data_IF_595667670792
#
_entry.id   IF_595667670792
#
_cell.length_a   1.000
_cell.length_b   1.000
_cell.length_c   1.000
_cell.angle_alpha   90.00
_cell.angle_beta   90.00
_cell.angle_gamma   90.00
#
_symmetry.space_group_name_H-M   'P 1'
#
loop_
_entity.id
_entity.type
_entity.pdbx_description
1 polymer ?
#
# COMPACT_ATOMS: atom_id res chain seq x y z
N UNK A 1 -38.86 -39.97 55.13
CA UNK A 1 -38.52 -39.88 56.21
C UNK A 1 -37.91 -38.24 56.12
N UNK A 2 -37.64 -37.59 57.11
CA UNK A 2 -37.13 -36.28 57.27
C UNK A 2 -35.77 -36.20 56.92
N UNK A 3 -35.85 -35.00 56.46
CA UNK A 3 -34.74 -33.74 56.67
C UNK A 3 -33.39 -34.34 56.31
N UNK A 4 -32.12 -33.67 55.76
CA UNK A 4 -31.02 -32.88 56.18
C UNK A 4 -30.29 -32.37 55.19
N UNK A 5 -29.86 -30.83 55.03
CA UNK A 5 -28.64 -30.50 55.46
C UNK A 5 -28.51 -30.09 53.99
N UNK A 6 -27.53 -29.09 53.34
CA UNK A 6 -27.32 -28.17 54.15
C UNK A 6 -26.38 -27.48 52.80
N UNK A 7 -26.66 -25.65 52.70
CA UNK A 7 -25.66 -25.21 51.90
C UNK A 7 -24.26 -25.11 52.44
N UNK A 8 -23.21 -25.76 50.91
CA UNK A 8 -22.15 -25.10 51.00
C UNK A 8 -21.72 -24.13 49.79
N UNK A 9 -22.04 -23.00 49.85
CA UNK A 9 -21.43 -21.90 48.97
C UNK A 9 -20.18 -22.06 48.78
N UNK A 10 -19.29 -23.29 47.97
CA UNK A 10 -18.20 -23.04 47.20
C UNK A 10 -17.49 -21.37 46.77
N UNK A 11 -17.40 -20.51 47.69
CA UNK A 11 -16.90 -19.58 47.18
C UNK A 11 -16.16 -19.50 45.75
N UNK A 12 -16.27 -18.37 44.41
CA UNK A 12 -15.82 -18.81 43.56
C UNK A 12 -14.51 -17.72 43.51
N UNK A 13 -13.52 -18.01 44.47
CA UNK A 13 -12.11 -17.17 44.51
C UNK A 13 -11.67 -17.92 43.48
N UNK A 14 -11.39 -17.05 42.33
CA UNK A 14 -10.85 -17.71 40.80
C UNK A 14 -11.21 -16.25 39.64
N UNK A 15 -11.56 -15.67 40.17
CA UNK A 15 -11.00 -14.24 39.21
C UNK A 15 -9.40 -14.13 39.09
N UNK A 16 -9.41 -15.34 38.22
CA UNK A 16 -7.71 -14.80 37.72
C UNK A 16 -8.23 -13.70 37.27
N UNK A 17 -7.06 -12.84 37.22
CA UNK A 17 -6.82 -11.51 36.77
C UNK A 17 -6.34 -12.07 35.12
N UNK A 18 -6.80 -11.51 34.43
CA UNK A 18 -6.13 -12.07 32.97
C UNK A 18 -5.42 -10.86 33.47
N UNK A 19 -4.32 -11.10 33.38
CA UNK A 19 -3.22 -9.90 32.98
C UNK A 19 -2.98 -9.77 31.49
N UNK A 20 -4.08 -8.90 31.31
CA UNK A 20 -4.10 -8.17 30.32
C UNK A 20 -2.49 -7.47 29.98
N UNK A 21 -1.64 -7.98 29.65
CA UNK A 21 -0.62 -7.46 29.24
C UNK A 21 -1.31 -6.23 28.63
N UNK A 22 -0.65 -4.92 29.27
CA UNK A 22 -0.79 -3.62 28.26
C UNK A 22 0.21 -3.95 27.02
N UNK A 23 -0.61 -4.74 26.13
CA UNK A 23 -0.30 -4.22 24.55
C UNK A 23 -0.33 -2.72 24.58
N UNK A 24 0.46 -1.84 25.00
CA UNK A 24 1.01 -0.48 24.82
C UNK A 24 0.40 -0.58 23.21
N UNK A 25 -0.65 0.28 23.36
CA UNK A 25 -1.05 0.40 21.87
C UNK A 25 -0.08 1.14 21.50
N UNK A 26 0.87 0.66 20.56
CA UNK A 26 1.45 1.22 19.22
C UNK A 26 0.15 1.20 18.22
N UNK A 27 -0.41 2.61 18.24
CA UNK A 27 -0.86 3.02 17.55
C UNK A 27 0.43 3.61 16.29
N UNK A 28 0.99 2.18 15.90
CA UNK A 28 1.56 3.04 14.88
C UNK A 28 1.42 0.99 14.33
N UNK A 29 0.00 0.99 13.68
CA UNK A 29 0.05 -0.09 12.90
C UNK A 29 1.10 -0.26 11.80
N UNK A 30 1.15 -1.61 12.09
CA UNK A 30 2.51 -2.04 10.95
C UNK A 30 2.60 -1.37 9.60
N UNK A 31 3.37 -0.05 9.47
CA UNK A 31 4.11 0.01 8.09
C UNK A 31 4.77 -1.15 8.19
N UNK A 32 4.57 -2.08 7.82
CA UNK A 32 5.03 -2.91 6.78
C UNK A 32 5.30 -2.16 5.29
N UNK A 33 6.18 -0.88 5.37
CA UNK A 33 6.39 -0.65 4.48
C UNK A 33 7.26 -1.62 4.00
N UNK A 34 6.91 -2.75 3.15
CA UNK A 34 7.31 -3.51 2.16
C UNK A 34 8.22 -2.69 1.68
N UNK A 35 9.59 -3.14 1.58
CA UNK A 35 11.13 -2.23 1.01
C UNK A 35 10.80 -2.16 -0.35
N UNK A 36 10.01 -0.97 -0.74
CA UNK A 36 10.18 -0.64 -2.29
C UNK A 36 10.87 0.02 -2.18
N UNK A 37 12.24 -0.20 -2.02
CA UNK A 37 13.02 0.33 -2.11
C UNK A 37 13.54 1.08 -3.66
N UNK A 38 12.39 1.11 -3.99
CA UNK A 38 11.86 1.81 -5.04
C UNK A 38 11.41 3.77 -4.88
N UNK A 39 12.62 4.27 -4.47
CA UNK A 39 12.28 5.65 -4.14
C UNK A 39 11.30 6.58 -5.55
N UNK A 40 9.74 6.62 -5.11
CA UNK A 40 8.86 7.42 -5.97
C UNK A 40 8.75 8.82 -5.75
N UNK A 41 9.43 9.76 -6.51
CA UNK A 41 9.24 10.69 -6.89
C UNK A 41 8.56 10.97 -7.66
N UNK A 42 7.55 11.89 -7.09
CA UNK A 42 6.51 12.87 -8.30
C UNK A 42 6.74 13.79 -8.85
N UNK A 43 6.62 13.76 -10.36
CA UNK A 43 7.58 14.23 -11.57
C UNK A 43 6.04 15.18 -11.92
N UNK A 44 6.18 16.32 -12.64
CA UNK A 44 5.06 16.82 -13.59
C UNK A 44 5.23 16.07 -15.03
N UNK A 45 4.01 15.84 -15.52
CA UNK A 45 4.13 15.89 -16.97
C UNK A 45 4.73 16.25 -17.86
N UNK A 46 4.90 17.77 -17.81
CA UNK A 46 6.22 18.51 -18.33
C UNK A 46 7.63 18.53 -18.17
N UNK A 47 7.43 17.98 -17.10
CA UNK A 47 9.12 17.31 -16.67
C UNK A 47 9.46 15.88 -17.09
N UNK A 48 8.59 15.47 -17.39
CA UNK A 48 8.93 14.27 -18.67
C UNK A 48 9.84 13.71 -19.68
N UNK A 49 10.65 13.18 -19.81
CA UNK A 49 11.83 13.49 -21.02
C UNK A 49 10.89 13.48 -22.60
N UNK A 50 11.32 13.76 -23.51
CA UNK A 50 10.60 14.11 -24.66
C UNK A 50 10.50 12.56 -25.14
N UNK A 51 11.09 11.37 -24.85
CA UNK A 51 10.99 10.21 -25.48
C UNK A 51 9.85 9.18 -24.54
N UNK A 52 9.62 9.94 -23.33
CA UNK A 52 8.56 9.29 -22.51
C UNK A 52 7.24 10.28 -22.85
N UNK A 53 7.17 11.34 -23.08
CA UNK A 53 6.02 12.08 -23.44
C UNK A 53 5.91 11.50 -24.90
N UNK A 54 6.58 11.29 -25.85
CA UNK A 54 6.51 10.41 -27.08
C UNK A 54 6.10 8.83 -27.44
N UNK A 55 6.21 8.22 -26.23
CA UNK A 55 5.70 7.27 -25.83
C UNK A 55 4.19 7.06 -25.72
N UNK A 56 3.88 8.01 -24.47
CA UNK A 56 2.74 7.95 -23.75
C UNK A 56 1.42 8.45 -25.41
N UNK A 57 2.26 9.10 -26.54
CA UNK A 57 1.37 9.74 -27.35
C UNK A 57 1.07 8.25 -28.50
N UNK A 58 1.93 7.69 -28.14
CA UNK A 58 1.43 6.10 -29.13
C UNK A 58 0.34 5.79 -29.16
N UNK A 59 -0.02 4.78 -30.44
CA UNK A 59 -1.42 3.87 -30.29
C UNK A 59 -1.80 3.00 -29.33
N UNK A 60 -0.99 2.78 -28.64
CA UNK A 60 -0.85 2.05 -26.78
C UNK A 60 -1.75 2.37 -26.06
N UNK A 61 -1.49 3.96 -25.82
CA UNK A 61 -2.01 4.88 -24.91
C UNK A 61 -2.92 5.51 -25.28
N UNK A 62 -3.50 5.50 -26.23
CA UNK A 62 -4.40 6.62 -27.37
C UNK A 62 -6.08 6.41 -26.42
N UNK A 63 -5.90 7.60 -26.31
CA UNK A 63 -7.63 7.37 -25.27
C UNK A 63 -7.73 6.85 -23.98
N UNK A 64 -6.29 6.88 -23.24
CA UNK A 64 -5.78 7.22 -21.76
C UNK A 64 -5.05 8.71 -21.59
N UNK A 65 -5.22 9.33 -20.53
CA UNK A 65 -5.01 10.58 -20.08
C UNK A 65 -4.10 10.46 -18.97
N UNK A 66 -2.91 10.73 -19.05
CA UNK A 66 -1.93 11.10 -18.04
C UNK A 66 -2.13 11.49 -16.88
N UNK A 67 -2.57 11.27 -15.74
CA UNK A 67 -3.27 12.35 -14.71
C UNK A 67 -1.86 12.18 -13.39
N UNK A 68 -0.86 11.73 -13.65
CA UNK A 68 0.32 11.68 -12.72
C UNK A 68 1.63 11.03 -13.25
N UNK A 69 2.93 11.58 -12.99
CA UNK A 69 3.78 11.09 -13.31
C UNK A 69 4.76 10.82 -11.83
N UNK A 70 5.32 10.16 -11.73
CA UNK A 70 6.43 9.67 -10.73
C UNK A 70 7.68 8.96 -11.79
N UNK A 71 9.08 9.55 -11.06
CA UNK A 71 9.94 9.20 -11.26
C UNK A 71 10.62 8.00 -10.28
N UNK A 72 10.98 6.58 -10.69
CA UNK A 72 10.89 5.62 -10.12
C UNK A 72 12.28 5.17 -9.69
N UNK A 73 13.20 5.07 -8.85
CA UNK A 73 14.44 4.77 -9.03
C UNK A 73 14.55 3.61 -7.78
N UNK A 74 14.55 2.22 -8.47
CA UNK A 74 14.56 0.96 -7.41
C UNK A 74 15.83 0.46 -7.99
N UNK A 75 16.89 0.67 -7.26
CA UNK A 75 18.16 0.07 -7.12
C UNK A 75 19.32 0.87 -8.35
N UNK A 76 19.70 -0.27 -9.22
CA UNK A 76 20.35 0.40 -10.07
C UNK A 76 19.11 0.84 -11.63
N UNK A 77 18.15 0.57 -11.26
CA UNK A 77 17.00 1.02 -12.36
C UNK A 77 16.11 2.05 -11.77
N UNK A 78 16.14 3.15 -13.10
CA UNK A 78 15.56 3.88 -13.12
C UNK A 78 14.46 3.99 -14.32
N UNK A 79 12.94 4.35 -13.76
CA UNK A 79 11.84 4.40 -14.92
C UNK A 79 10.85 5.31 -14.33
N UNK A 80 10.25 5.94 -15.19
CA UNK A 80 8.91 6.39 -14.84
C UNK A 80 7.70 5.60 -14.84
N UNK A 81 6.51 5.88 -13.42
CA UNK A 81 5.82 5.50 -13.39
C UNK A 81 4.28 6.18 -13.96
N UNK A 82 3.33 6.02 -14.96
CA UNK A 82 2.45 7.63 -15.47
C UNK A 82 1.32 6.49 -15.05
N UNK A 83 0.55 7.29 -14.15
CA UNK A 83 -0.45 6.81 -14.14
C UNK A 83 -1.13 7.41 -15.23
N UNK A 84 -2.80 6.47 -15.53
CA UNK A 84 -3.03 6.85 -16.38
C UNK A 84 -4.63 6.48 -16.43
N UNK A 85 -5.67 6.78 -16.99
CA UNK A 85 -7.25 7.11 -16.77
C UNK A 85 -7.66 7.20 -18.25
N UNK A 86 -8.85 6.21 -18.24
CA UNK A 86 -9.36 6.22 -19.41
C UNK A 86 -10.98 5.83 -18.59
N UNK A 87 -12.07 6.79 -19.04
CA UNK A 87 -13.19 6.67 -18.38
C UNK A 87 -12.88 6.16 -17.26
N UNK A 88 -13.84 5.32 -16.91
CA UNK A 88 -13.60 4.79 -15.54
C UNK A 88 -12.30 3.90 -15.07
N UNK A 89 -11.86 3.64 -15.80
CA UNK A 89 -10.74 2.89 -15.87
C UNK A 89 -9.35 3.76 -15.31
N UNK A 90 -8.42 3.15 -14.24
CA UNK A 90 -7.30 3.88 -14.21
C UNK A 90 -6.42 2.65 -14.40
N UNK A 91 -4.90 3.47 -15.16
CA UNK A 91 -3.98 2.25 -14.94
C UNK A 91 -2.91 2.97 -14.81
N UNK A 92 -1.23 2.47 -14.71
CA UNK A 92 -0.22 2.78 -14.64
C UNK A 92 0.65 2.59 -16.05
N UNK A 93 1.27 3.16 -16.20
CA UNK A 93 2.66 2.78 -17.48
C UNK A 93 3.52 2.77 -17.08
N UNK A 94 4.53 2.01 -16.94
CA UNK A 94 6.15 1.84 -16.77
C UNK A 94 7.35 2.48 -17.60
N UNK A 95 7.88 3.63 -17.44
CA UNK A 95 8.39 3.81 -18.88
C UNK A 95 10.10 4.05 -18.87
N UNK A 96 10.96 3.58 -19.53
CA UNK A 96 12.12 4.15 -19.45
C UNK A 96 12.53 5.61 -19.82
N UNK A 97 13.80 5.85 -19.15
CA UNK A 97 14.29 7.10 -19.98
C UNK A 97 14.33 7.42 -21.20
N UNK A 98 14.32 6.07 -21.76
CA UNK A 98 14.58 5.73 -23.24
C UNK A 98 13.06 6.04 -24.20
N UNK A 99 12.06 5.70 -23.46
CA UNK A 99 10.67 5.63 -23.52
C UNK A 99 10.37 4.29 -24.60
N UNK A 100 11.07 3.65 -23.84
CA UNK A 100 10.28 1.99 -24.10
C UNK A 100 9.56 1.42 -22.87
N UNK A 101 8.55 1.07 -22.76
CA UNK A 101 7.56 0.49 -21.54
C UNK A 101 8.54 -0.76 -21.26
N UNK A 102 8.85 -0.56 -19.45
CA UNK A 102 9.10 -1.47 -18.75
C UNK A 102 8.45 -2.27 -18.24
N UNK A 103 8.42 -3.70 -17.88
CA UNK A 103 7.44 -4.75 -17.23
C UNK A 103 7.75 -5.31 -16.35
#
# INVERSE_FOLDING_TARGET
MKKIILAATLAFAGFTAVQASEINTIKNAAIVAVQDSAVKTPVKLEELPAPVTTALKSDAYKGWTATEAFSVKEGTKEYYLINVKKEAESGSVKIDKDGKPVQ
#
